data_IF_809711382477
#
_entry.id   IF_809711382477
#
_cell.length_a   1.000
_cell.length_b   1.000
_cell.length_c   1.000
_cell.angle_alpha   90.00
_cell.angle_beta   90.00
_cell.angle_gamma   90.00
#
_symmetry.space_group_name_H-M   'P 1'
#
loop_
_entity.id
_entity.type
_entity.pdbx_description
1 polymer ?
#
# COMPACT_ATOMS: atom_id res chain seq x y z
N UNK A 1 -14.50 -44.70 -1.09
CA UNK A 1 -13.49 -43.40 -2.32
C UNK A 1 -13.95 -42.57 -2.75
N UNK A 2 -15.24 -42.30 -3.37
CA UNK A 2 -16.03 -41.32 -4.67
C UNK A 2 -15.95 -39.99 -3.72
N UNK A 3 -17.33 -40.69 -1.98
CA UNK A 3 -17.47 -39.48 -1.35
C UNK A 3 -15.98 -38.55 -1.10
N UNK A 4 -14.85 -39.31 -0.32
CA UNK A 4 -13.69 -38.83 0.01
C UNK A 4 -13.14 -37.83 -1.45
N UNK A 5 -12.98 -38.22 -2.79
CA UNK A 5 -12.61 -37.53 -3.66
C UNK A 5 -13.80 -36.20 -3.74
N UNK A 6 -14.85 -36.05 -3.44
CA UNK A 6 -15.93 -35.05 -3.76
C UNK A 6 -15.47 -34.10 -2.20
N UNK A 7 -15.43 -34.77 -1.30
CA UNK A 7 -15.15 -33.84 -0.65
C UNK A 7 -13.79 -32.85 -0.67
N UNK A 8 -12.65 -33.75 -0.96
CA UNK A 8 -11.77 -33.32 -1.24
C UNK A 8 -11.40 -32.16 -1.86
N UNK A 9 -12.47 -32.10 -3.08
CA UNK A 9 -12.62 -31.27 -4.43
C UNK A 9 -13.57 -30.18 -3.26
N UNK A 10 -14.47 -30.61 -3.00
CA UNK A 10 -15.55 -29.19 -1.92
C UNK A 10 -14.34 -28.27 -1.26
N UNK A 11 -13.48 -29.21 -0.66
CA UNK A 11 -12.55 -28.22 0.64
C UNK A 11 -11.73 -27.41 -0.55
N UNK A 12 -10.92 -27.92 -1.52
CA UNK A 12 -9.97 -27.24 -2.45
C UNK A 12 -10.61 -25.67 -2.89
N UNK A 13 -12.21 -26.31 -3.66
CA UNK A 13 -12.84 -24.93 -4.13
C UNK A 13 -13.18 -24.31 -3.23
N UNK A 14 -13.56 -24.50 -1.77
CA UNK A 14 -13.44 -23.66 -0.93
C UNK A 14 -12.40 -22.64 -0.24
N UNK A 15 -11.17 -23.80 -0.31
CA UNK A 15 -9.90 -22.71 -0.31
C UNK A 15 -9.37 -22.10 -1.52
N UNK A 16 -9.74 -21.79 -2.46
CA UNK A 16 -9.05 -21.34 -3.81
C UNK A 16 -10.25 -20.13 -3.73
N UNK A 17 -11.23 -19.47 -2.95
CA UNK A 17 -11.78 -18.41 -2.78
C UNK A 17 -10.68 -17.27 -2.18
N UNK A 18 -10.05 -17.15 -3.26
CA UNK A 18 -9.11 -15.82 -2.88
C UNK A 18 -10.15 -14.80 -2.51
N UNK A 19 -10.25 -14.36 -1.19
CA UNK A 19 -10.97 -12.84 -1.12
C UNK A 19 -10.58 -11.90 -1.18
N UNK A 20 -10.93 -11.33 -2.74
CA UNK A 20 -10.79 -9.81 -3.28
C UNK A 20 -11.24 -9.16 -2.28
N UNK A 21 -10.55 -8.20 -1.49
CA UNK A 21 -10.90 -6.97 -0.79
C UNK A 21 -10.94 -6.01 -1.80
N UNK A 22 -11.74 -5.17 -2.30
CA UNK A 22 -11.76 -3.87 -3.22
C UNK A 22 -10.57 -2.88 -2.71
N UNK A 23 -10.00 -2.76 -3.58
CA UNK A 23 -9.15 -1.51 -3.33
C UNK A 23 -9.71 -0.07 -2.59
N UNK A 24 -9.22 0.61 -1.41
CA UNK A 24 -10.17 1.71 -0.54
C UNK A 24 -10.09 2.55 -1.93
N UNK A 25 -11.25 3.54 -1.70
CA UNK A 25 -11.28 4.52 -2.01
C UNK A 25 -10.53 5.85 -1.78
N UNK A 26 -10.08 6.61 -2.71
CA UNK A 26 -8.94 7.88 -2.76
C UNK A 26 -9.86 8.40 -1.48
N UNK A 27 -10.85 8.65 -0.41
CA UNK A 27 -11.72 9.17 0.90
C UNK A 27 -11.06 8.66 1.51
N UNK A 28 -11.24 7.31 1.78
CA UNK A 28 -10.17 6.46 2.40
C UNK A 28 -9.83 6.19 3.06
N UNK A 29 -8.56 5.93 2.06
CA UNK A 29 -7.42 6.19 1.65
C UNK A 29 -6.69 7.38 2.57
N UNK A 30 -7.02 8.94 1.99
CA UNK A 30 -6.73 10.21 2.95
C UNK A 30 -7.25 10.07 4.21
N UNK A 31 -8.20 9.60 4.69
CA UNK A 31 -8.68 9.28 6.22
C UNK A 31 -7.40 8.52 6.55
N UNK A 32 -7.72 7.63 6.06
CA UNK A 32 -6.38 6.41 6.93
C UNK A 32 -4.62 7.15 6.91
N UNK A 33 -4.68 7.42 6.24
CA UNK A 33 -2.90 7.72 5.69
C UNK A 33 -2.67 9.57 6.90
N UNK A 34 -4.01 10.29 7.23
CA UNK A 34 -3.98 10.80 8.13
C UNK A 34 -3.89 10.80 9.37
N UNK A 35 -4.20 9.73 9.67
CA UNK A 35 -5.12 9.25 10.78
C UNK A 35 -3.57 8.60 11.20
N UNK A 36 -2.92 8.11 10.33
CA UNK A 36 -1.68 7.02 11.27
C UNK A 36 -0.62 7.82 10.87
N UNK A 37 -0.66 9.02 10.24
CA UNK A 37 0.29 9.75 10.28
C UNK A 37 -0.06 10.59 11.30
N UNK A 38 -0.53 10.89 11.53
CA UNK A 38 -0.85 11.50 13.11
C UNK A 38 -0.19 11.06 14.54
N UNK A 39 -0.14 9.72 14.59
CA UNK A 39 0.53 8.79 15.36
C UNK A 39 2.02 8.69 15.34
N UNK A 40 2.67 8.87 13.68
CA UNK A 40 3.81 9.10 13.64
C UNK A 40 4.56 10.20 14.15
N UNK A 41 3.79 11.43 14.52
CA UNK A 41 4.19 12.52 14.80
C UNK A 41 4.94 13.64 13.93
N UNK A 42 5.49 14.80 14.24
CA UNK A 42 5.64 16.26 13.58
C UNK A 42 6.43 16.14 12.63
N UNK A 43 7.58 15.51 13.48
CA UNK A 43 8.92 15.36 12.68
C UNK A 43 8.76 15.10 11.11
N UNK A 44 7.16 13.81 10.77
CA UNK A 44 7.43 12.97 9.77
C UNK A 44 6.97 13.81 8.46
N UNK A 45 7.00 13.21 7.66
CA UNK A 45 6.12 13.25 6.54
C UNK A 45 5.23 12.34 5.11
N UNK A 46 4.78 12.53 4.42
CA UNK A 46 4.31 11.47 3.28
C UNK A 46 3.81 12.20 1.99
N UNK A 47 4.44 11.60 1.08
CA UNK A 47 3.92 12.09 -0.19
C UNK A 47 3.30 10.79 -0.98
N UNK A 48 1.69 10.74 -1.46
CA UNK A 48 1.78 9.86 -2.55
C UNK A 48 1.33 10.32 -3.92
N UNK A 49 1.80 10.26 -4.72
CA UNK A 49 1.59 10.45 -6.00
C UNK A 49 0.96 9.44 -7.02
N UNK A 50 0.37 9.39 -7.97
CA UNK A 50 -0.37 8.60 -8.91
C UNK A 50 0.38 8.84 -10.28
N UNK A 51 1.79 7.66 -10.50
CA UNK A 51 2.73 7.99 -11.27
C UNK A 51 2.29 7.87 -13.16
N UNK A 52 0.81 7.83 -13.18
CA UNK A 52 0.23 7.78 -14.53
C UNK A 52 -0.47 8.73 -14.82
N UNK A 53 -1.04 9.69 -14.08
CA UNK A 53 -1.60 11.08 -13.99
C UNK A 53 -0.55 11.87 -13.62
N UNK A 54 0.04 12.12 -12.76
CA UNK A 54 0.87 12.79 -12.02
C UNK A 54 0.02 13.61 -10.67
N UNK A 55 -0.97 12.93 -10.57
CA UNK A 55 -1.74 13.52 -9.12
C UNK A 55 -1.74 13.39 -7.80
N UNK A 56 -1.13 14.45 -7.24
CA UNK A 56 -1.19 14.21 -5.99
C UNK A 56 -2.02 13.54 -5.18
N UNK A 57 -2.19 12.04 -4.73
CA UNK A 57 -3.28 11.94 -4.00
C UNK A 57 -2.87 11.99 -2.05
N UNK A 58 -1.89 12.27 -1.85
CA UNK A 58 -1.69 12.60 -0.26
C UNK A 58 -0.62 13.45 -0.24
N UNK A 59 -0.81 14.37 0.56
CA UNK A 59 0.85 14.66 0.64
C UNK A 59 0.55 15.31 2.22
N UNK A 60 1.50 14.97 3.17
CA UNK A 60 1.81 15.81 4.50
C UNK A 60 3.32 16.11 4.75
N UNK A 61 3.55 17.70 4.87
CA UNK A 61 5.09 18.39 5.07
C UNK A 61 5.80 17.70 3.87
N UNK A 62 5.25 17.88 2.40
CA UNK A 62 6.33 16.95 1.77
C UNK A 62 6.89 18.11 1.37
N UNK A 63 7.91 18.88 1.40
CA UNK A 63 8.85 20.05 0.71
C UNK A 63 9.86 19.90 2.20
N UNK A 64 9.61 19.68 3.26
CA UNK A 64 10.50 19.70 4.66
C UNK A 64 11.42 18.63 4.24
N UNK A 65 12.85 19.12 4.30
CA UNK A 65 13.92 18.64 3.69
C UNK A 65 14.24 17.14 4.97
N UNK A 66 14.66 15.67 4.59
CA UNK A 66 15.11 14.75 5.43
C UNK A 66 16.68 14.71 5.28
N UNK A 67 17.23 13.84 6.25
CA UNK A 67 18.07 12.53 5.85
C UNK A 67 17.71 11.75 5.10
N UNK A 68 18.31 11.54 3.74
CA UNK A 68 17.09 10.23 2.75
C UNK A 68 17.96 9.03 3.69
N UNK A 69 19.17 8.82 4.40
CA UNK A 69 19.33 8.01 4.69
C UNK A 69 19.71 6.70 3.80
N UNK A 70 19.29 5.60 4.02
CA UNK A 70 19.23 3.89 2.93
C UNK A 70 18.68 4.43 1.68
N UNK A 71 17.71 5.31 1.32
CA UNK A 71 16.89 5.79 0.91
C UNK A 71 17.69 6.43 -1.01
N UNK A 72 19.08 6.98 -0.69
CA UNK A 72 19.83 7.55 -1.27
C UNK A 72 20.48 6.31 -2.34
N UNK A 73 20.40 5.48 -1.40
CA UNK A 73 20.73 3.84 -3.10
C UNK A 73 19.81 3.64 -3.77
N UNK A 74 18.70 4.18 -3.52
CA UNK A 74 18.00 4.28 -5.49
C UNK A 74 18.56 5.44 -6.02
N UNK A 75 18.79 6.21 -5.91
CA UNK A 75 19.22 7.51 -6.38
C UNK A 75 20.46 6.88 -7.16
N UNK A 76 21.38 6.13 -6.70
CA UNK A 76 23.02 6.09 -7.00
C UNK A 76 22.47 4.67 -7.76
N UNK A 77 21.93 3.66 -7.87
CA UNK A 77 21.49 3.44 -8.60
C UNK A 77 20.66 3.05 -9.98
N UNK A 78 19.93 4.41 -9.42
CA UNK A 78 18.92 4.65 -10.98
C UNK A 78 20.29 5.68 -11.63
N UNK A 79 20.98 6.26 -11.63
CA UNK A 79 21.94 6.94 -11.97
C UNK A 79 22.89 6.52 -13.07
N UNK A 80 23.35 4.82 -13.20
CA UNK A 80 24.13 4.20 -13.56
C UNK A 80 23.25 3.35 -14.40
#
# INVERSE_FOLDING_TARGET
MRRALVLLLAVHAFFTVVATTPAADLATTRATLTRQMGLVGATSGALVRDLGTGETLFALAPDVPRVPASVEKLYTTSAT
#
